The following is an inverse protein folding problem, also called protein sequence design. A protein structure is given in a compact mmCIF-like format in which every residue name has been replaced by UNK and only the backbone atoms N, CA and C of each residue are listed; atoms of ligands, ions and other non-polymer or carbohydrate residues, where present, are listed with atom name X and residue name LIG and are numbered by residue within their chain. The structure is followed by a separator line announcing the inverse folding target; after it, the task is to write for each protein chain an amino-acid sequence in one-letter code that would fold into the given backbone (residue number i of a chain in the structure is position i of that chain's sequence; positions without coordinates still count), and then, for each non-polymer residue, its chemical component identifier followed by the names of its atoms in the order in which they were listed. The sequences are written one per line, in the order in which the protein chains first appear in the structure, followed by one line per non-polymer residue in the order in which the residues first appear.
data_IF_837529326643
#
_entry.id   IF_837529326643
#
_cell.length_a   1.000
_cell.length_b   1.000
_cell.length_c   1.000
_cell.angle_alpha   90.00
_cell.angle_beta   90.00
_cell.angle_gamma   90.00
#
_symmetry.space_group_name_H-M   'P 1'
#
loop_
_entity.id
_entity.type
_entity.pdbx_description
1 polymer ?
#
# COMPACT_ATOMS: atom_id res chain seq x y z
N UNK A 1 -21.63 -13.87 9.64
CA UNK A 1 -20.64 -14.02 10.44
C UNK A 1 -20.29 -12.50 11.15
N UNK A 2 -19.57 -12.85 12.58
CA UNK A 2 -18.96 -11.87 13.10
C UNK A 2 -17.36 -11.71 13.25
N UNK A 3 -16.67 -10.87 13.11
CA UNK A 3 -15.12 -10.57 13.11
C UNK A 3 -14.67 -9.78 14.80
N UNK A 4 -13.91 -10.11 15.02
CA UNK A 4 -13.86 -9.19 16.42
C UNK A 4 -12.66 -8.46 15.43
N UNK A 5 -12.83 -7.54 15.66
CA UNK A 5 -11.84 -6.07 15.40
C UNK A 5 -10.62 -5.42 15.97
N UNK A 6 -9.90 -5.56 15.43
CA UNK A 6 -8.84 -4.34 16.14
C UNK A 6 -8.09 -3.54 14.88
N UNK A 7 -7.39 -2.52 15.67
CA UNK A 7 -6.69 -1.48 14.81
C UNK A 7 -5.61 -0.88 15.27
N UNK A 8 -4.54 -0.59 14.95
CA UNK A 8 -3.04 0.48 15.58
C UNK A 8 -2.79 0.62 14.56
N UNK A 9 -2.60 2.33 15.06
CA UNK A 9 -2.20 3.32 14.32
C UNK A 9 -0.65 3.34 14.03
N UNK A 10 0.26 3.37 12.76
CA UNK A 10 1.48 3.40 13.33
C UNK A 10 2.33 4.46 12.42
N UNK A 11 3.64 4.70 12.61
CA UNK A 11 4.08 5.99 12.08
C UNK A 11 5.29 5.77 11.90
N UNK A 12 6.22 5.32 10.36
CA UNK A 12 7.26 4.69 10.15
C UNK A 12 8.09 5.59 8.99
N UNK A 13 9.47 5.95 9.38
CA UNK A 13 10.27 6.34 9.00
C UNK A 13 11.08 6.24 7.61
N UNK A 14 10.84 6.77 6.45
CA UNK A 14 11.61 5.95 5.17
C UNK A 14 13.14 6.16 5.36
N UNK A 15 13.89 4.85 5.03
CA UNK A 15 14.99 4.53 4.81
C UNK A 15 15.90 5.87 4.33
N UNK A 16 14.78 6.66 3.37
CA UNK A 16 16.10 7.91 2.79
C UNK A 16 14.32 8.40 2.17
N UNK A 17 14.21 9.43 2.60
CA UNK A 17 13.14 10.29 2.43
C UNK A 17 13.11 10.54 0.83
N UNK A 18 11.35 10.75 0.21
CA UNK A 18 11.09 11.10 -0.78
C UNK A 18 10.95 12.42 -1.58
N UNK A 19 11.53 12.85 -1.86
CA UNK A 19 11.19 14.18 -2.87
C UNK A 19 10.64 14.16 -3.94
N UNK A 20 9.60 14.96 -3.66
CA UNK A 20 8.11 14.83 -4.65
C UNK A 20 7.94 16.71 -5.09
N UNK A 21 7.02 16.99 -6.06
CA UNK A 21 6.58 18.53 -6.37
C UNK A 21 5.70 18.69 -5.32
N UNK A 22 5.26 18.00 -4.00
CA UNK A 22 4.50 18.39 -2.94
C UNK A 22 5.30 18.54 -1.64
N UNK A 23 7.10 18.51 -2.45
CA UNK A 23 7.99 18.27 -0.75
C UNK A 23 8.65 16.81 -0.43
N UNK A 24 8.98 17.34 0.59
CA UNK A 24 9.35 16.15 0.98
C UNK A 24 9.48 15.44 1.68
N UNK A 25 9.16 14.39 1.70
CA UNK A 25 8.17 12.94 2.42
C UNK A 25 8.91 12.28 3.45
N UNK A 26 9.19 11.99 4.11
CA UNK A 26 9.95 11.71 5.07
C UNK A 26 9.43 9.96 6.07
N UNK A 27 8.02 10.29 5.91
CA UNK A 27 7.42 9.52 6.88
C UNK A 27 6.14 8.91 6.57
N UNK A 28 5.79 7.82 6.47
CA UNK A 28 4.62 7.08 6.31
C UNK A 28 3.70 6.77 7.25
N UNK A 29 2.46 7.11 7.34
CA UNK A 29 1.41 7.14 8.07
C UNK A 29 0.61 6.18 7.50
N UNK A 30 -0.22 5.30 8.71
CA UNK A 30 -1.01 4.34 8.21
C UNK A 30 -1.69 3.33 9.49
N UNK A 31 -2.60 2.66 9.16
CA UNK A 31 -3.25 1.66 10.26
C UNK A 31 -2.81 0.12 9.99
N UNK A 32 -2.65 -0.43 11.07
CA UNK A 32 -2.89 -1.90 10.94
C UNK A 32 -3.92 -2.66 11.33
N UNK A 33 -4.89 -3.58 10.70
CA UNK A 33 -5.68 -3.74 10.75
C UNK A 33 -5.90 -5.15 11.20
N UNK A 34 -6.44 -5.95 12.07
CA UNK A 34 -6.89 -7.46 12.57
C UNK A 34 -8.12 -7.80 12.60
N UNK A 35 -8.87 -8.91 11.88
CA UNK A 35 -9.95 -9.67 11.75
C UNK A 35 -9.38 -10.74 12.67
N UNK A 36 -10.41 -11.60 13.50
CA UNK A 36 -10.53 -12.54 13.83
C UNK A 36 -11.75 -13.43 13.77
N UNK A 37 -11.92 -14.41 12.82
CA UNK A 37 -13.22 -15.13 12.95
C UNK A 37 -13.62 -15.87 14.25
N UNK A 38 -14.82 -16.01 14.35
CA UNK A 38 -15.03 -17.06 15.15
C UNK A 38 -14.83 -18.33 15.24
N UNK A 39 -13.74 -19.01 14.34
CA UNK A 39 -13.20 -20.48 13.87
C UNK A 39 -12.08 -20.12 14.29
N UNK A 40 -11.51 -19.19 14.62
CA UNK A 40 -10.08 -18.87 15.09
C UNK A 40 -8.76 -18.09 14.39
N UNK A 41 -9.71 -17.74 12.97
CA UNK A 41 -8.60 -17.71 11.70
C UNK A 41 -8.74 -16.32 11.66
N UNK A 42 -7.01 -15.71 11.56
CA UNK A 42 -7.02 -14.41 11.49
C UNK A 42 -6.44 -13.61 9.78
N UNK A 43 -7.15 -12.61 9.99
CA UNK A 43 -6.45 -12.02 9.04
C UNK A 43 -6.05 -10.08 8.63
N UNK A 44 -5.41 -10.11 7.94
CA UNK A 44 -4.48 -8.88 8.42
C UNK A 44 -5.14 -7.78 6.93
N UNK A 45 -4.90 -6.50 7.39
CA UNK A 45 -5.25 -5.85 6.72
C UNK A 45 -4.33 -4.44 6.71
N UNK A 46 -3.87 -3.59 5.80
CA UNK A 46 -3.23 -2.06 6.04
C UNK A 46 -3.84 -0.63 5.01
N UNK A 47 -4.55 -0.11 6.06
CA UNK A 47 -5.15 1.20 5.76
C UNK A 47 -4.19 2.10 5.47
N UNK A 48 -3.69 3.03 4.22
CA UNK A 48 -1.94 3.61 4.22
C UNK A 48 -3.11 4.55 2.82
N UNK A 49 -3.62 5.42 3.43
CA UNK A 49 -3.75 6.73 2.75
C UNK A 49 -2.51 7.23 2.33
N UNK A 50 -2.11 8.08 1.00
CA UNK A 50 -1.39 8.56 0.68
C UNK A 50 -1.36 10.36 0.51
N UNK A 51 -1.01 11.08 0.96
CA UNK A 51 -1.71 12.20 1.40
C UNK A 51 -1.85 13.57 0.20
N UNK A 52 -1.46 13.17 -0.79
CA UNK A 52 -1.86 14.01 -1.96
C UNK A 52 -2.06 13.44 -3.05
N UNK A 53 -2.47 12.12 -2.45
CA UNK A 53 -3.33 11.29 -3.40
C UNK A 53 -4.43 10.65 -3.29
N UNK A 54 -5.84 11.03 -4.03
CA UNK A 54 -6.89 10.39 -3.64
C UNK A 54 -8.36 11.75 -2.48
N UNK A 55 -8.94 11.04 -1.91
CA UNK A 55 -9.16 12.21 -1.02
C UNK A 55 -9.29 11.56 0.50
N UNK A 56 -8.89 10.50 0.54
CA UNK A 56 -8.68 9.85 1.72
C UNK A 56 -7.49 10.71 2.42
N UNK A 57 -7.53 10.70 3.78
CA UNK A 57 -6.24 10.97 4.89
C UNK A 57 -6.63 10.11 5.36
N UNK A 58 -5.26 9.86 6.46
CA UNK A 58 -4.91 9.06 7.22
C UNK A 58 -5.46 9.41 8.93
N UNK A 59 -6.12 10.65 9.05
CA UNK A 59 -7.51 11.14 9.74
C UNK A 59 -8.38 10.61 9.64
N UNK A 60 -8.90 11.11 8.44
CA UNK A 60 -10.45 10.36 8.36
C UNK A 60 -10.01 8.59 8.08
N UNK A 61 -9.19 8.34 7.86
CA UNK A 61 -8.91 6.45 8.03
C UNK A 61 -9.31 6.44 9.55
N UNK A 62 -8.41 6.99 10.22
CA UNK A 62 -8.77 6.54 11.74
C UNK A 62 -9.33 6.77 12.71
N UNK A 63 -10.35 8.12 12.25
CA UNK A 63 -11.44 8.36 12.71
C UNK A 63 -12.74 7.43 12.36
N UNK A 64 -12.73 7.12 11.21
CA UNK A 64 -13.44 5.70 10.46
C UNK A 64 -13.44 4.27 11.60
N UNK A 65 -11.93 4.03 11.60
CA UNK A 65 -11.85 3.19 12.36
C UNK A 65 -12.44 3.02 14.30
N UNK A 66 -11.78 4.25 14.43
CA UNK A 66 -12.89 4.69 15.96
C UNK A 66 -14.24 4.22 16.00
N UNK A 67 -14.88 4.74 14.73
CA UNK A 67 -16.58 4.63 14.96
C UNK A 67 -17.26 2.96 14.21
N UNK A 68 -15.94 2.36 14.49
CA UNK A 68 -16.57 1.12 13.78
C UNK A 68 -16.56 0.11 15.02
N UNK A 69 -17.84 -1.07 15.24
CA UNK A 69 -18.08 -1.77 16.21
C UNK A 69 -16.49 -2.50 16.36
N UNK A 70 -16.47 -3.43 17.84
CA UNK A 70 -15.37 -4.49 18.06
C UNK A 70 -15.65 -5.67 17.06
N UNK A 71 -17.09 -5.43 16.47
CA UNK A 71 -17.25 -7.42 16.35
C UNK A 71 -18.09 -6.46 15.19
N UNK A 72 -17.45 -6.86 13.78
CA UNK A 72 -17.91 -6.41 12.50
C UNK A 72 -18.70 -7.83 11.87
N UNK A 73 -19.55 -7.54 11.07
CA UNK A 73 -20.06 -8.12 10.01
C UNK A 73 -19.51 -7.53 8.62
N UNK A 74 -20.13 -8.98 8.10
CA UNK A 74 -19.43 -9.19 6.13
C UNK A 74 -19.91 -7.55 5.73
N UNK A 75 -20.98 -6.89 5.74
CA UNK A 75 -21.75 -6.10 5.13
C UNK A 75 -21.26 -4.75 5.71
N UNK A 76 -20.58 -4.40 7.09
CA UNK A 76 -20.39 -3.49 7.71
C UNK A 76 -18.19 -3.58 7.03
N UNK A 77 -18.10 -4.72 6.50
CA UNK A 77 -17.03 -4.74 5.73
C UNK A 77 -16.75 -4.66 4.65
N UNK A 78 -17.80 -4.57 3.85
CA UNK A 78 -17.92 -4.68 2.34
C UNK A 78 -18.76 -3.13 1.77
N UNK A 79 -19.32 -2.56 2.88
CA UNK A 79 -20.31 -1.35 2.81
C UNK A 79 -19.39 -0.23 3.43
N UNK A 80 -18.05 -0.23 3.33
CA UNK A 80 -16.96 1.04 3.66
C UNK A 80 -16.95 2.42 2.05
N UNK A 81 -17.44 3.34 2.90
CA UNK A 81 -17.64 4.38 1.34
C UNK A 81 -16.77 4.72 1.14
N UNK A 82 -17.07 4.51 -0.48
CA UNK A 82 -16.24 5.15 -1.87
C UNK A 82 -15.01 6.23 -1.57
N UNK A 83 -15.97 7.45 -0.53
CA UNK A 83 -14.51 8.38 0.12
C UNK A 83 -13.73 7.62 0.55
N UNK A 84 -13.37 6.76 1.27
CA UNK A 84 -12.57 5.89 2.05
C UNK A 84 -11.77 4.40 1.47
N UNK A 85 -11.47 4.90 0.33
CA UNK A 85 -10.68 3.63 -0.21
C UNK A 85 -9.85 2.87 -0.05
N UNK A 86 -9.15 3.76 0.75
CA UNK A 86 -8.02 2.69 1.82
C UNK A 86 -8.30 2.11 2.86
N UNK A 87 -9.45 2.53 3.55
CA UNK A 87 -10.28 1.59 4.25
C UNK A 87 -11.05 0.88 3.90
N UNK A 88 -11.68 0.54 2.46
CA UNK A 88 -11.89 -0.30 2.00
C UNK A 88 -10.89 -1.77 1.12
N UNK A 89 -9.54 -1.11 1.29
CA UNK A 89 -8.73 -2.06 0.76
C UNK A 89 -8.44 -2.85 1.97
N UNK A 90 -8.31 -2.20 3.02
CA UNK A 90 -7.37 -2.53 4.49
C UNK A 90 -8.45 -3.47 4.96
N UNK A 91 -9.90 -3.19 5.18
CA UNK A 91 -11.06 -3.93 5.97
C UNK A 91 -10.89 -5.80 4.73
N UNK A 92 -11.16 -5.03 3.38
CA UNK A 92 -11.31 -6.11 2.58
C UNK A 92 -10.42 -7.27 2.21
N UNK A 93 -8.89 -6.58 2.37
CA UNK A 93 -7.92 -7.50 2.55
C UNK A 93 -7.86 -8.45 3.26
N UNK A 94 -8.44 -8.13 4.74
CA UNK A 94 -7.92 -8.36 6.07
C UNK A 94 -9.05 -9.65 6.24
N UNK A 95 -10.24 -9.18 5.52
CA UNK A 95 -11.46 -10.37 4.89
C UNK A 95 -11.07 -11.65 4.26
N UNK A 96 -10.53 -11.00 2.98
CA UNK A 96 -10.07 -11.79 1.99
C UNK A 96 -8.70 -12.92 2.34
N UNK A 97 -8.43 -12.41 3.85
CA UNK A 97 -7.11 -13.69 3.87
C UNK A 97 -7.69 -14.77 4.84
N UNK A 98 -9.08 -14.53 5.62
CA UNK A 98 -9.77 -14.89 6.39
C UNK A 98 -10.11 -16.22 5.51
N UNK A 99 -11.04 -14.98 4.26
CA UNK A 99 -11.99 -16.79 3.41
C UNK A 99 -11.01 -17.54 2.57
N UNK A 100 -10.00 -16.54 2.38
CA UNK A 100 -8.63 -17.91 1.49
C UNK A 100 -8.09 -18.72 2.47
N UNK A 101 -7.94 -18.29 3.64
CA UNK A 101 -7.43 -19.26 4.88
C UNK A 101 -8.59 -20.70 4.62
N UNK A 102 -9.83 -20.50 4.36
CA UNK A 102 -10.65 -22.00 4.63
C UNK A 102 -10.47 -22.45 3.29
N UNK A 103 -10.26 -21.73 2.61
CA UNK A 103 -9.98 -22.56 0.84
C UNK A 103 -7.80 -22.94 1.24
N UNK A 104 -7.76 -23.87 1.31
CA UNK A 104 -6.15 -24.06 1.25
C UNK A 104 -5.81 -23.91 -0.41
N UNK A 105 -5.44 -22.45 -0.89
CA UNK A 105 -5.11 -22.71 -1.83
C UNK A 105 -3.79 -22.88 -1.62
N UNK A 106 -3.67 -23.73 -2.65
CA UNK A 106 -1.97 -24.76 -3.10
C UNK A 106 -1.14 -23.42 -3.01
N UNK A 107 -0.30 -23.11 -2.77
CA UNK A 107 0.60 -22.21 -3.07
C UNK A 107 1.33 -22.75 -4.25
N UNK A 108 0.27 -22.16 -5.21
CA UNK A 108 1.30 -22.14 -6.57
C UNK A 108 2.17 -21.39 -6.65
N UNK A 109 3.49 -22.01 -6.51
CA UNK A 109 4.56 -20.99 -6.96
C UNK A 109 4.54 -20.07 -7.59
N UNK A 110 3.91 -18.56 -6.89
CA UNK A 110 3.73 -17.52 -8.23
C UNK A 110 4.55 -17.05 -9.20
N UNK A 111 4.12 -16.94 -10.30
CA UNK A 111 5.14 -16.87 -11.48
C UNK A 111 5.98 -15.68 -10.96
N UNK A 112 7.90 -15.74 -10.77
CA UNK A 112 8.77 -14.95 -10.78
C UNK A 112 8.14 -13.71 -11.46
N UNK A 113 7.54 -12.58 -10.12
CA UNK A 113 7.20 -11.19 -11.24
C UNK A 113 8.52 -10.48 -11.30
N UNK A 114 8.25 -10.09 -12.65
CA UNK A 114 9.71 -9.68 -13.15
C UNK A 114 9.54 -7.89 -12.23
N UNK A 115 10.17 -7.31 -11.84
CA UNK A 115 10.27 -6.04 -11.14
C UNK A 115 11.06 -4.59 -12.71
N UNK A 116 10.10 -3.57 -12.09
CA UNK A 116 10.67 -2.37 -12.67
C UNK A 116 11.70 -1.76 -11.90
N UNK A 117 13.08 -1.42 -12.16
CA UNK A 117 13.97 -0.75 -11.63
C UNK A 117 13.77 0.87 -12.05
N UNK A 118 13.70 1.52 -11.01
CA UNK A 118 13.52 2.99 -11.17
C UNK A 118 15.21 3.61 -11.26
N UNK A 119 15.10 4.71 -12.24
CA UNK A 119 16.31 5.04 -12.98
C UNK A 119 16.22 7.03 -12.09
N UNK A 120 17.44 6.99 -11.87
CA UNK A 120 17.64 8.84 -11.38
C UNK A 120 17.29 9.42 -12.07
N UNK A 121 16.68 10.90 -12.24
CA UNK A 121 16.56 11.68 -13.05
C UNK A 121 17.83 12.44 -13.85
N UNK A 122 18.03 12.82 -14.86
CA UNK A 122 19.07 13.76 -15.51
C UNK A 122 19.33 12.97 -15.83
N UNK A 123 20.89 12.89 -16.45
CA UNK A 123 21.79 12.69 -17.09
C UNK A 123 22.59 11.41 -16.35
N UNK A 124 22.09 11.18 -14.56
CA UNK A 124 22.80 9.90 -14.08
C UNK A 124 22.00 8.61 -14.72
N UNK A 125 20.83 9.12 -15.29
CA UNK A 125 20.05 8.11 -15.46
C UNK A 125 20.75 7.13 -17.36
N UNK A 126 21.49 7.50 -17.46
CA UNK A 126 22.54 7.85 -19.30
C UNK A 126 23.74 6.02 -18.53
N UNK A 127 24.60 6.37 -17.29
CA UNK A 127 24.76 5.33 -16.71
C UNK A 127 24.53 4.43 -16.12
N UNK A 128 23.69 4.65 -14.27
CA UNK A 128 22.82 3.15 -14.30
C UNK A 128 22.40 2.89 -14.74
N UNK A 129 21.44 2.32 -15.76
CA UNK A 129 20.77 1.15 -16.54
C UNK A 129 22.15 0.35 -16.74
N UNK A 130 23.07 0.61 -16.99
CA UNK A 130 23.83 -0.21 -17.57
C UNK A 130 24.07 -1.62 -16.21
N UNK A 131 24.33 -1.17 -15.23
CA UNK A 131 24.46 -1.96 -13.95
C UNK A 131 23.30 -2.34 -13.58
N UNK A 132 21.95 -1.84 -13.77
CA UNK A 132 20.72 -2.73 -13.61
C UNK A 132 20.29 -3.76 -14.76
N UNK A 133 20.70 -3.50 -15.92
CA UNK A 133 20.79 -4.69 -16.86
C UNK A 133 21.86 -5.64 -16.55
N UNK A 134 22.73 -5.56 -16.28
CA UNK A 134 23.86 -6.35 -15.87
C UNK A 134 23.75 -7.38 -15.05
N UNK A 135 22.64 -6.45 -13.86
CA UNK A 135 21.50 -7.28 -12.88
C UNK A 135 20.70 -8.35 -13.24
N UNK A 136 20.30 -8.44 -14.17
CA UNK A 136 19.25 -9.42 -15.06
C UNK A 136 17.88 -8.50 -15.05
N UNK A 137 18.03 -7.05 -14.82
CA UNK A 137 16.65 -6.26 -14.61
C UNK A 137 15.98 -5.91 -16.54
N UNK A 138 15.14 -5.92 -16.83
CA UNK A 138 14.50 -5.38 -18.18
C UNK A 138 13.60 -4.20 -18.20
N UNK A 139 12.96 -3.96 -17.08
CA UNK A 139 11.88 -3.09 -17.15
C UNK A 139 12.82 -2.00 -15.92
N UNK A 140 12.67 -0.69 -17.02
CA UNK A 140 13.35 0.79 -16.41
C UNK A 140 11.88 1.54 -16.39
N UNK A 141 12.09 1.92 -15.04
CA UNK A 141 11.41 3.25 -15.31
C UNK A 141 12.36 4.62 -14.89
N UNK A 142 12.41 5.85 -16.38
CA UNK A 142 12.72 7.05 -15.80
C UNK A 142 12.25 7.95 -15.62
N UNK A 143 12.60 9.00 -14.72
CA UNK A 143 12.13 10.36 -14.21
C UNK A 143 12.39 11.36 -15.01
N UNK A 144 11.39 12.17 -15.91
CA UNK A 144 11.43 13.18 -16.78
C UNK A 144 11.21 14.42 -16.52
N UNK A 145 11.02 15.14 -17.15
CA UNK A 145 10.38 16.49 -16.49
C UNK A 145 10.83 17.42 -14.99
N UNK A 146 12.01 16.70 -14.60
CA UNK A 146 12.62 17.51 -13.47
C UNK A 146 13.32 18.69 -13.66
N UNK A 147 14.19 18.52 -14.74
CA UNK A 147 14.96 19.85 -15.04
C UNK A 147 14.38 20.57 -16.55
N UNK A 148 14.96 21.70 -16.68
CA UNK A 148 14.78 22.54 -18.14
C UNK A 148 14.88 21.74 -19.04
N UNK A 149 13.88 21.51 -20.19
CA UNK A 149 14.42 20.89 -21.86
C UNK A 149 15.29 20.74 -22.04
N UNK A 150 16.05 21.97 -22.41
CA UNK A 150 17.47 21.71 -22.75
C UNK A 150 18.38 20.87 -22.13
N UNK A 151 18.03 20.67 -21.43
CA UNK A 151 19.22 19.59 -20.67
C UNK A 151 18.40 18.03 -20.58
N UNK A 152 16.72 17.82 -20.28
CA UNK A 152 17.00 16.53 -20.66
C UNK A 152 16.89 16.07 -22.05
N UNK A 153 17.03 16.61 -23.67
CA UNK A 153 16.68 16.32 -24.43
C UNK A 153 18.15 16.56 -24.97
#
# INVERSE_FOLDING_TARGET
MSYSFQFSPYRRRFKRPLTTHHGVWSVREGVILRLASATGAIGWGEIAPVPWFGSETVEQALAFCCQLPTDLSESEILLVPDSLPACQFGLESAWEEIQNSKFKIQNSKSPALSYSRLLPAGEAALSAWKMLHQQGFRTLKWKIGVEPIAQEL
#
